data_IF_319397370317
#
_entry.id   IF_319397370317
#
_cell.length_a   1.000
_cell.length_b   1.000
_cell.length_c   1.000
_cell.angle_alpha   90.00
_cell.angle_beta   90.00
_cell.angle_gamma   90.00
#
_symmetry.space_group_name_H-M   'P 1'
#
loop_
_entity.id
_entity.type
_entity.pdbx_description
1 polymer ?
#
# COMPACT_ATOMS: atom_id res chain seq x y z
N UNK A 1 -25.80 -25.80 30.97
CA UNK A 1 -25.16 -25.66 29.38
C UNK A 1 -23.41 -26.35 29.67
N UNK A 2 -23.20 -27.50 29.55
CA UNK A 2 -23.34 -29.10 28.47
C UNK A 2 -22.98 -28.25 27.19
N UNK A 3 -22.27 -28.46 26.25
CA UNK A 3 -21.71 -29.68 25.74
C UNK A 3 -20.25 -29.96 25.36
N UNK A 4 -19.88 -31.37 25.90
CA UNK A 4 -18.33 -31.68 26.01
C UNK A 4 -17.88 -31.67 24.18
N UNK A 5 -16.15 -32.15 24.56
CA UNK A 5 -15.42 -32.48 23.19
C UNK A 5 -15.40 -33.91 22.95
N UNK A 6 -16.00 -34.04 21.44
CA UNK A 6 -16.07 -35.59 21.08
C UNK A 6 -14.54 -35.74 20.71
N UNK A 7 -14.36 -37.36 21.20
CA UNK A 7 -13.23 -38.24 21.15
C UNK A 7 -12.84 -38.10 20.05
N UNK A 8 -11.35 -38.35 19.57
CA UNK A 8 -10.98 -38.80 18.37
C UNK A 8 -10.65 -40.68 18.59
N UNK A 9 -11.22 -41.29 18.45
CA UNK A 9 -11.24 -42.60 18.71
C UNK A 9 -9.94 -43.47 17.55
N UNK A 10 -8.88 -44.10 18.69
CA UNK A 10 -8.25 -44.51 17.52
C UNK A 10 -8.13 -46.45 17.57
N UNK A 11 -8.62 -46.98 17.34
CA UNK A 11 -8.82 -48.19 16.41
C UNK A 11 -7.47 -48.66 16.63
N UNK A 12 -7.11 -49.47 17.68
CA UNK A 12 -6.17 -50.89 18.23
C UNK A 12 -6.37 -51.74 17.56
N UNK A 13 -5.22 -52.46 16.65
CA UNK A 13 -5.38 -54.19 16.20
C UNK A 13 -4.32 -54.89 16.84
N UNK A 14 -5.20 -55.67 17.77
CA UNK A 14 -3.89 -56.27 17.96
C UNK A 14 -3.71 -57.70 17.94
N UNK A 15 -2.85 -58.14 17.01
CA UNK A 15 -1.99 -58.88 16.58
C UNK A 15 -0.54 -59.45 17.73
N UNK A 16 -0.38 -61.09 18.20
CA UNK A 16 0.45 -61.40 19.34
C UNK A 16 1.68 -61.08 18.76
N UNK A 17 2.81 -61.21 19.25
CA UNK A 17 4.04 -61.71 19.87
C UNK A 17 5.02 -60.75 19.68
N UNK A 18 5.93 -61.22 20.78
CA UNK A 18 7.07 -60.64 21.47
C UNK A 18 8.46 -59.84 19.93
N UNK A 19 8.94 -58.75 20.21
CA UNK A 19 10.09 -58.66 20.46
C UNK A 19 10.37 -56.71 21.19
N UNK A 20 11.17 -56.84 21.99
CA UNK A 20 11.79 -55.82 22.85
C UNK A 20 12.10 -54.86 21.80
N UNK A 21 11.49 -53.47 21.92
CA UNK A 21 11.65 -52.25 21.00
C UNK A 21 11.37 -50.96 21.43
N UNK A 22 12.28 -49.84 21.73
CA UNK A 22 12.30 -48.60 22.64
C UNK A 22 11.35 -48.13 22.15
N UNK A 23 10.04 -46.72 22.49
CA UNK A 23 9.03 -46.15 22.76
C UNK A 23 9.91 -45.45 21.86
N UNK A 24 9.26 -45.49 20.11
CA UNK A 24 10.16 -44.27 19.14
C UNK A 24 8.61 -43.16 18.88
N UNK A 25 8.68 -42.44 19.66
CA UNK A 25 7.53 -41.26 19.58
C UNK A 25 7.75 -40.76 18.47
N UNK A 26 6.57 -40.65 17.49
CA UNK A 26 6.29 -39.53 16.59
C UNK A 26 5.10 -38.88 16.67
N UNK A 27 5.28 -37.64 17.22
CA UNK A 27 4.03 -36.53 17.17
C UNK A 27 4.65 -35.69 15.87
N UNK A 28 3.56 -35.81 14.65
CA UNK A 28 3.85 -34.68 14.07
C UNK A 28 2.42 -34.49 13.40
N UNK A 29 1.29 -33.84 14.22
CA UNK A 29 0.63 -32.89 13.47
C UNK A 29 1.63 -31.37 12.75
N UNK A 30 1.39 -31.68 11.22
CA UNK A 30 2.31 -30.36 10.67
C UNK A 30 0.78 -29.61 10.64
N UNK A 31 0.80 -28.70 11.50
CA UNK A 31 0.08 -27.28 11.29
C UNK A 31 0.78 -26.53 9.99
N UNK A 32 0.71 -26.45 9.66
CA UNK A 32 0.77 -25.15 8.26
C UNK A 32 -0.15 -24.22 8.34
N UNK A 33 0.43 -23.53 9.28
CA UNK A 33 -0.67 -21.90 9.04
C UNK A 33 0.36 -21.09 10.10
N UNK A 34 1.49 -20.33 9.68
CA UNK A 34 1.72 -19.15 10.19
C UNK A 34 1.38 -18.11 9.65
N UNK A 35 0.81 -16.49 9.90
CA UNK A 35 0.48 -15.74 9.50
C UNK A 35 1.59 -15.17 8.93
N UNK A 36 2.08 -15.06 7.56
CA UNK A 36 2.92 -14.23 7.30
C UNK A 36 2.88 -13.08 7.59
N UNK A 37 2.88 -12.32 8.98
CA UNK A 37 3.80 -11.09 8.85
C UNK A 37 4.66 -10.60 7.84
N UNK A 38 4.00 -9.49 7.32
CA UNK A 38 4.75 -8.87 6.14
C UNK A 38 6.15 -8.08 6.93
N UNK A 39 7.18 -8.50 5.76
CA UNK A 39 8.62 -8.43 6.28
C UNK A 39 8.70 -6.36 6.35
N UNK A 40 8.83 -6.75 7.73
CA UNK A 40 9.15 -5.30 8.47
C UNK A 40 10.55 -4.03 7.90
N UNK A 41 10.24 -4.02 6.76
CA UNK A 41 10.86 -2.79 5.79
C UNK A 41 10.82 -1.95 6.80
N UNK A 42 12.14 -0.47 7.00
CA UNK A 42 12.30 0.28 7.63
C UNK A 42 11.82 1.15 7.01
N UNK A 43 11.13 2.20 7.01
CA UNK A 43 10.90 3.59 6.57
C UNK A 43 12.00 4.29 6.43
N UNK A 44 12.07 4.45 5.20
CA UNK A 44 13.30 5.46 5.00
C UNK A 44 12.93 6.80 4.82
N UNK A 45 13.67 7.82 5.41
CA UNK A 45 13.64 9.29 4.95
C UNK A 45 15.05 9.30 4.10
N UNK A 46 14.34 10.51 3.05
CA UNK A 46 14.97 11.29 1.54
C UNK A 46 15.31 12.55 2.29
N UNK A 47 16.44 13.18 1.67
CA UNK A 47 16.94 14.77 1.94
C UNK A 47 15.64 15.68 1.62
N UNK A 48 14.98 15.55 0.49
CA UNK A 48 13.44 16.45 -0.10
C UNK A 48 12.48 16.11 1.06
N UNK A 49 12.47 15.21 2.40
CA UNK A 49 11.34 15.07 3.10
C UNK A 49 10.32 13.93 2.46
N UNK A 50 10.77 13.11 1.77
CA UNK A 50 10.17 12.03 1.31
C UNK A 50 9.91 11.09 2.09
N UNK A 51 9.01 10.40 2.85
CA UNK A 51 9.41 8.44 3.39
C UNK A 51 8.87 7.98 2.68
N UNK A 52 9.81 6.99 2.42
CA UNK A 52 9.68 5.17 1.69
C UNK A 52 9.63 4.32 2.31
N UNK A 53 8.86 3.65 2.52
CA UNK A 53 9.14 2.27 2.78
C UNK A 53 8.24 1.63 0.98
N UNK A 54 9.96 0.22 1.49
CA UNK A 54 9.58 -0.34 0.22
C UNK A 54 8.83 -1.68 0.34
N UNK A 55 8.20 -1.93 -0.21
CA UNK A 55 7.00 -3.27 0.24
C UNK A 55 7.72 -4.30 -1.05
N UNK A 56 7.87 -3.80 -2.17
CA UNK A 56 8.57 -4.94 -2.97
C UNK A 56 9.21 -4.04 -4.12
N UNK A 57 10.23 -4.35 -4.27
CA UNK A 57 11.16 -3.65 -5.16
C UNK A 57 11.33 -3.65 -6.80
N UNK A 58 10.45 -5.12 -6.80
CA UNK A 58 10.14 -4.95 -8.52
C UNK A 58 11.19 -5.55 -9.17
N UNK A 59 11.42 -6.03 -10.60
CA UNK A 59 12.41 -6.15 -10.98
C UNK A 59 12.58 -6.05 -12.13
N UNK A 60 12.01 -5.17 -12.92
CA UNK A 60 11.94 -4.24 -14.35
C UNK A 60 12.80 -2.97 -14.05
N UNK A 61 12.19 -2.36 -14.96
CA UNK A 61 13.16 -0.87 -15.41
C UNK A 61 12.52 0.38 -14.71
N UNK A 62 13.81 0.87 -14.32
CA UNK A 62 13.40 2.03 -13.48
C UNK A 62 13.51 3.29 -14.29
N UNK A 63 12.27 4.11 -13.90
CA UNK A 63 11.49 5.33 -14.80
C UNK A 63 13.06 6.20 -15.04
N UNK A 64 13.11 7.31 -16.18
CA UNK A 64 13.97 8.22 -16.28
C UNK A 64 13.17 9.40 -16.78
N UNK A 65 13.68 10.67 -16.35
CA UNK A 65 13.09 11.88 -16.45
C UNK A 65 12.22 12.06 -17.68
N UNK A 66 11.14 12.43 -18.33
CA UNK A 66 10.59 12.47 -19.22
C UNK A 66 9.78 10.89 -19.70
N UNK A 67 9.92 10.00 -18.98
CA UNK A 67 9.57 8.49 -19.20
C UNK A 67 7.49 8.61 -18.49
N UNK A 68 6.84 8.31 -19.00
CA UNK A 68 5.51 7.80 -19.36
C UNK A 68 5.52 6.56 -18.46
N UNK A 69 4.49 6.85 -17.52
CA UNK A 69 4.73 5.62 -16.37
C UNK A 69 2.97 5.31 -16.10
N UNK A 70 2.59 4.27 -15.98
CA UNK A 70 1.67 3.49 -15.74
C UNK A 70 1.47 2.98 -14.00
N UNK A 71 0.57 3.82 -12.98
CA UNK A 71 0.77 3.45 -11.58
C UNK A 71 -0.51 2.92 -11.42
N UNK A 72 -1.11 2.13 -10.18
CA UNK A 72 -1.88 2.00 -9.26
C UNK A 72 -2.00 2.62 -8.04
N UNK A 73 -2.86 3.47 -7.71
CA UNK A 73 -1.96 3.39 -6.28
C UNK A 73 -3.68 3.66 -5.27
N UNK A 74 -3.11 3.95 -4.26
CA UNK A 74 -4.43 4.27 -3.23
C UNK A 74 -3.70 5.26 -2.08
N UNK A 75 -4.46 7.04 -2.30
CA UNK A 75 -4.21 7.67 -1.88
C UNK A 75 -5.08 8.23 -0.14
N UNK A 76 -4.71 9.08 0.27
CA UNK A 76 -5.10 8.81 1.85
C UNK A 76 -3.81 10.11 2.42
N UNK A 77 -4.88 11.21 3.44
CA UNK A 77 -4.83 11.73 4.18
C UNK A 77 -4.20 11.44 5.11
N UNK A 78 -2.38 11.65 5.56
CA UNK A 78 -2.74 11.66 6.95
C UNK A 78 -3.43 12.25 7.92
N UNK A 79 -3.82 13.64 7.75
CA UNK A 79 -4.83 14.11 8.48
C UNK A 79 -6.63 13.27 8.31
N UNK A 80 -7.21 13.69 8.73
CA UNK A 80 -8.73 12.87 8.96
C UNK A 80 -8.82 11.56 9.33
N UNK A 81 -7.96 11.19 9.96
CA UNK A 81 -7.63 9.54 10.68
C UNK A 81 -7.40 8.68 9.03
N UNK A 82 -6.57 9.37 8.31
CA UNK A 82 -6.08 8.11 7.47
C UNK A 82 -6.92 8.39 6.23
N UNK A 83 -8.38 8.92 6.19
CA UNK A 83 -9.58 9.29 4.85
C UNK A 83 -8.36 8.70 3.32
N UNK A 84 -8.61 7.73 2.38
CA UNK A 84 -8.73 7.41 1.43
C UNK A 84 -9.47 8.09 0.58
N UNK A 85 -9.34 9.41 -0.33
CA UNK A 85 -9.33 10.59 -0.81
C UNK A 85 -9.57 10.00 -2.18
N UNK A 86 -8.64 8.92 -2.69
CA UNK A 86 -8.58 8.71 -4.62
C UNK A 86 -8.40 7.28 -4.05
N UNK A 87 -8.82 6.17 -5.04
CA UNK A 87 -8.19 4.83 -5.36
C UNK A 87 -8.37 4.10 -6.98
N UNK A 88 -7.15 4.03 -7.19
CA UNK A 88 -7.17 3.56 -8.96
C UNK A 88 -7.72 2.19 -9.09
N UNK A 89 -7.80 1.22 -8.27
CA UNK A 89 -8.23 0.19 -8.45
C UNK A 89 -9.72 0.03 -7.72
N UNK A 90 -10.83 1.36 -7.31
CA UNK A 90 -11.99 1.26 -7.45
C UNK A 90 -12.70 2.03 -9.21
N UNK A 91 -11.54 2.55 -9.52
CA UNK A 91 -11.60 3.43 -10.78
C UNK A 91 -11.64 2.30 -11.69
N UNK A 92 -12.71 1.87 -12.09
CA UNK A 92 -12.99 0.31 -13.48
C UNK A 92 -13.26 0.82 -14.60
N UNK A 93 -12.53 0.12 -15.35
CA UNK A 93 -13.71 0.70 -17.20
C UNK A 93 -14.62 -0.26 -17.11
N UNK A 94 -15.27 -0.43 -18.51
CA UNK A 94 -16.52 -0.97 -19.14
C UNK A 94 -16.34 -2.59 -18.72
N UNK A 95 -15.33 -3.28 -18.59
CA UNK A 95 -15.07 -4.44 -18.16
C UNK A 95 -14.49 -4.96 -16.68
N UNK A 96 -14.48 -3.93 -16.14
CA UNK A 96 -14.14 -4.04 -14.42
C UNK A 96 -12.46 -4.03 -14.22
N UNK A 97 -11.86 -3.71 -15.12
CA UNK A 97 -10.82 -3.59 -15.11
C UNK A 97 -10.53 -2.48 -14.29
N UNK A 98 -9.15 -2.35 -13.14
CA UNK A 98 -9.11 -0.62 -13.15
C UNK A 98 -7.76 0.12 -13.90
N UNK A 99 -8.55 1.37 -13.76
CA UNK A 99 -7.69 2.27 -14.99
C UNK A 99 -6.60 2.76 -14.68
N UNK A 100 -5.66 2.32 -15.03
CA UNK A 100 -4.14 3.03 -14.13
C UNK A 100 -3.74 4.61 -14.54
N UNK A 101 -3.26 5.00 -13.25
CA UNK A 101 -2.89 6.34 -13.60
C UNK A 101 -2.08 6.55 -14.52
N UNK A 102 -1.72 7.23 -15.64
CA UNK A 102 -0.77 7.89 -16.75
C UNK A 102 -0.40 8.95 -16.41
N UNK A 103 1.03 9.06 -16.27
CA UNK A 103 1.65 10.31 -16.48
C UNK A 103 3.14 10.11 -16.57
N UNK A 104 3.65 11.90 -16.96
CA UNK A 104 5.17 11.94 -17.32
C UNK A 104 5.83 12.25 -16.25
N UNK A 105 6.61 11.33 -15.57
CA UNK A 105 8.10 11.57 -14.66
C UNK A 105 8.63 13.27 -15.05
N UNK A 106 7.92 14.31 -13.75
CA UNK A 106 8.60 15.27 -14.24
C UNK A 106 7.63 16.34 -14.56
N UNK A 107 6.70 15.66 -14.77
CA UNK A 107 5.18 17.07 -15.22
C UNK A 107 4.91 17.89 -14.26
N UNK A 108 4.73 18.72 -14.00
CA UNK A 108 4.66 19.82 -13.13
C UNK A 108 2.77 19.90 -13.18
N UNK A 109 1.93 19.20 -13.94
CA UNK A 109 0.70 18.87 -13.47
C UNK A 109 0.30 17.75 -12.51
N UNK A 110 1.71 17.52 -12.82
CA UNK A 110 1.20 16.14 -11.25
C UNK A 110 1.75 16.46 -9.81
N UNK A 111 1.79 16.09 -8.66
CA UNK A 111 2.33 16.33 -7.47
C UNK A 111 3.86 16.04 -7.42
N UNK A 112 4.58 17.01 -7.12
CA UNK A 112 5.97 16.61 -7.25
C UNK A 112 6.44 15.23 -6.49
N UNK A 113 5.76 14.81 -5.21
CA UNK A 113 6.15 14.02 -4.72
C UNK A 113 5.89 12.88 -4.89
N UNK A 114 5.18 12.77 -5.94
CA UNK A 114 4.60 11.49 -6.84
C UNK A 114 5.56 11.21 -8.09
N UNK A 115 6.06 12.21 -9.01
CA UNK A 115 6.86 11.97 -9.64
C UNK A 115 8.18 11.79 -8.79
N UNK A 116 8.77 12.19 -7.82
CA UNK A 116 9.99 11.50 -6.94
C UNK A 116 10.27 10.07 -6.57
N UNK A 117 8.44 9.51 -6.03
CA UNK A 117 8.27 8.36 -5.38
C UNK A 117 8.69 7.59 -6.64
N UNK A 118 7.95 7.82 -7.59
CA UNK A 118 8.21 7.14 -9.02
C UNK A 118 9.10 6.51 -9.75
N UNK A 119 10.53 8.19 -9.23
CA UNK A 119 11.77 7.79 -10.16
C UNK A 119 12.31 6.71 -8.90
N UNK A 120 11.63 6.09 -7.72
CA UNK A 120 12.76 5.21 -6.65
C UNK A 120 12.69 3.86 -6.78
N UNK A 121 11.30 3.61 -7.87
CA UNK A 121 10.66 2.14 -7.92
C UNK A 121 11.01 1.64 -9.21
N UNK A 122 11.32 -0.07 -9.64
CA UNK A 122 10.85 -0.46 -10.38
C UNK A 122 9.90 -0.79 -10.70
N UNK A 123 9.55 -1.40 -11.97
CA UNK A 123 8.91 -1.39 -12.69
C UNK A 123 8.19 -3.15 -12.05
N UNK A 124 6.78 -3.22 -11.77
CA UNK A 124 6.18 -4.26 -10.52
C UNK A 124 6.77 -4.38 -9.85
N UNK A 125 7.12 -3.12 -9.10
CA UNK A 125 7.55 -2.59 -7.47
C UNK A 125 6.36 -2.10 -6.41
N UNK A 126 6.22 -2.39 -5.39
CA UNK A 126 5.10 -1.61 -4.79
C UNK A 126 6.32 -0.86 -3.74
N UNK A 127 5.32 0.72 -3.02
CA UNK A 127 6.36 1.15 -2.34
C UNK A 127 4.92 2.30 -1.53
N UNK A 128 5.26 2.78 -0.24
CA UNK A 128 4.36 3.45 0.24
C UNK A 128 4.89 4.77 0.90
N UNK A 129 4.46 5.64 0.02
CA UNK A 129 5.24 7.04 0.53
C UNK A 129 4.12 8.19 1.07
N UNK A 130 5.05 8.59 2.04
CA UNK A 130 4.68 9.79 2.50
C UNK A 130 5.51 10.84 2.01
N UNK A 131 4.31 12.07 1.45
CA UNK A 131 4.53 13.01 0.77
C UNK A 131 4.33 14.35 2.02
N UNK A 132 5.16 14.71 2.46
CA UNK A 132 5.45 16.18 3.02
C UNK A 132 4.25 16.88 2.30
N UNK A 133 3.42 18.16 2.71
CA UNK A 133 2.71 19.08 2.34
C UNK A 133 3.36 19.94 1.22
N UNK A 134 4.58 20.36 1.02
CA UNK A 134 5.21 21.06 0.23
C UNK A 134 5.51 20.42 -0.99
N UNK A 135 5.58 19.16 -1.55
CA UNK A 135 5.91 18.19 -2.58
C UNK A 135 4.13 17.36 -3.12
N UNK A 136 3.11 17.86 -1.83
CA UNK A 136 1.62 17.48 -2.23
C UNK A 136 1.34 18.52 -3.30
N UNK A 137 -0.11 18.39 -2.77
CA UNK A 137 -0.95 19.78 -3.27
C UNK A 137 -0.72 21.11 -3.35
N UNK A 138 -0.41 21.59 -4.12
CA UNK A 138 0.21 23.03 -4.29
C UNK A 138 -0.95 24.46 -4.33
N UNK A 139 -1.77 23.66 -5.78
CA UNK A 139 -3.10 24.10 -6.16
C UNK A 139 -4.22 22.67 -6.80
N UNK A 140 -5.23 23.06 -7.08
CA UNK A 140 -6.10 22.72 -7.32
C UNK A 140 -6.45 21.70 -8.45
N UNK A 141 -5.20 22.23 -9.68
CA UNK A 141 -4.61 21.50 -10.76
C UNK A 141 -4.02 19.99 -10.90
N UNK A 142 -3.11 20.16 -9.91
CA UNK A 142 -2.02 18.77 -9.86
C UNK A 142 -3.10 17.66 -9.53
N UNK A 143 -2.49 16.85 -10.20
CA UNK A 143 -2.94 15.06 -10.34
C UNK A 143 -2.24 14.78 -9.14
N UNK A 144 -2.51 13.56 -9.17
CA UNK A 144 -3.97 12.96 -9.24
C UNK A 144 -5.17 13.68 -8.51
N UNK A 145 -6.20 13.93 -9.41
CA UNK A 145 -7.57 14.42 -8.97
C UNK A 145 -8.71 13.57 -9.11
N UNK A 146 -8.88 13.34 -7.72
CA UNK A 146 -10.35 12.38 -7.56
C UNK A 146 -11.23 12.38 -8.39
N UNK A 147 -11.75 11.49 -8.95
CA UNK A 147 -13.01 11.78 -10.18
C UNK A 147 -14.22 12.09 -9.32
N UNK A 148 -14.57 11.89 -8.49
CA UNK A 148 -15.68 11.62 -7.73
C UNK A 148 -15.64 13.08 -7.17
N UNK A 149 -16.88 14.03 -7.52
CA UNK A 149 -16.96 15.46 -6.97
C UNK A 149 -16.65 15.97 -5.42
N UNK A 150 -17.27 14.93 -4.94
CA UNK A 150 -17.60 15.07 -3.30
C UNK A 150 -16.48 14.77 -2.53
N UNK A 151 -15.27 13.97 -2.89
CA UNK A 151 -14.08 13.49 -2.47
C UNK A 151 -12.99 14.69 -2.76
N UNK A 152 -13.36 15.10 -4.13
CA UNK A 152 -12.61 16.34 -4.43
C UNK A 152 -12.98 17.53 -3.74
N UNK A 153 -14.35 17.89 -3.70
CA UNK A 153 -14.23 18.71 -2.55
C UNK A 153 -14.12 18.92 -1.22
N UNK A 154 -13.76 17.60 -0.98
CA UNK A 154 -13.48 17.80 0.89
C UNK A 154 -11.72 17.46 0.87
N UNK A 155 -11.50 17.25 -0.34
CA UNK A 155 -10.13 16.83 -0.09
C UNK A 155 -9.39 18.73 -0.10
N UNK A 156 -9.96 19.44 -1.02
CA UNK A 156 -9.77 20.29 -0.87
C UNK A 156 -9.80 21.82 0.08
N UNK A 157 -11.08 21.53 0.18
CA UNK A 157 -11.62 21.89 1.85
C UNK A 157 -10.83 21.86 2.85
N UNK A 158 -10.47 21.21 2.96
CA UNK A 158 -9.16 20.16 3.91
C UNK A 158 -7.47 20.90 3.74
N UNK A 159 -7.10 20.72 2.86
CA UNK A 159 -6.09 21.32 2.89
C UNK A 159 -5.82 22.72 2.18
N UNK A 160 -6.56 23.32 1.89
CA UNK A 160 -6.58 24.95 1.42
C UNK A 160 -7.66 25.29 2.47
N UNK A 161 -7.89 24.88 3.21
CA UNK A 161 -8.94 25.73 4.53
C UNK A 161 -8.21 26.94 4.91
N UNK A 162 -8.68 28.16 4.48
CA UNK A 162 -8.08 29.52 5.17
C UNK A 162 -8.02 29.52 6.90
N UNK A 163 -8.79 29.26 7.58
CA UNK A 163 -8.70 29.60 8.89
C UNK A 163 -8.01 28.25 9.34
N UNK A 164 -7.44 26.99 8.91
CA UNK A 164 -6.78 26.18 9.60
C UNK A 164 -5.05 26.44 8.80
N UNK A 165 -5.04 27.27 8.10
CA UNK A 165 -4.17 28.17 7.30
C UNK A 165 -3.70 29.26 7.72
N UNK A 166 -4.38 30.19 8.61
CA UNK A 166 -3.84 31.10 9.38
C UNK A 166 -3.55 30.63 10.95
N UNK A 167 -3.92 29.38 11.41
CA UNK A 167 -3.78 29.08 12.35
C UNK A 167 -2.38 28.19 12.31
N UNK A 168 -1.65 28.24 10.97
CA UNK A 168 -0.06 27.56 10.78
C UNK A 168 -0.71 25.46 10.91
N UNK A 169 -1.73 25.34 10.74
CA UNK A 169 -1.83 23.41 10.56
C UNK A 169 -1.80 23.57 9.37
N UNK A 170 -1.20 24.30 7.90
CA UNK A 170 -1.14 23.87 6.74
C UNK A 170 -0.06 22.68 6.78
N UNK A 171 0.93 22.60 6.90
CA UNK A 171 1.84 21.58 6.89
C UNK A 171 1.58 20.12 7.49
N UNK A 172 0.59 19.88 8.32
CA UNK A 172 0.17 19.06 8.83
C UNK A 172 -1.00 18.39 7.87
N UNK A 173 -1.80 19.55 7.46
CA UNK A 173 -3.45 19.07 6.75
C UNK A 173 -3.04 18.57 5.12
N UNK A 174 -1.66 18.95 4.66
CA UNK A 174 -1.56 18.41 3.36
C UNK A 174 -0.41 17.31 3.63
N UNK A 175 -0.35 16.70 4.08
CA UNK A 175 0.45 15.38 4.30
C UNK A 175 -0.60 13.88 3.47
N UNK A 176 0.15 13.46 2.37
CA UNK A 176 -0.13 12.72 1.68
C UNK A 176 0.18 11.34 2.13
N UNK A 177 -0.30 10.34 1.86
CA UNK A 177 0.08 8.79 1.79
C UNK A 177 -0.53 7.79 0.85
N UNK A 178 0.74 7.56 0.34
CA UNK A 178 0.06 7.43 -0.86
C UNK A 178 0.95 5.74 -1.44
N UNK A 179 -0.25 4.48 -1.17
CA UNK A 179 0.26 3.26 -1.97
C UNK A 179 0.32 2.72 -3.26
N UNK A 180 1.71 2.81 -3.74
CA UNK A 180 1.76 2.67 -4.91
C UNK A 180 2.08 1.47 -5.84
N UNK A 181 1.77 0.84 -6.83
CA UNK A 181 2.43 -0.32 -7.34
C UNK A 181 2.73 0.23 -8.92
N UNK A 182 3.85 0.31 -9.50
CA UNK A 182 4.02 0.71 -10.47
C UNK A 182 3.99 -0.32 -11.51
N UNK A 183 2.77 -0.35 -12.39
CA UNK A 183 2.47 -1.41 -13.63
C UNK A 183 3.61 -1.00 -14.61
N UNK A 184 3.79 -0.08 -15.18
CA UNK A 184 4.68 -0.17 -16.74
C UNK A 184 5.34 1.43 -17.12
N UNK A 185 6.21 1.18 -17.78
CA UNK A 185 7.22 2.24 -18.12
C UNK A 185 6.68 2.16 -19.85
N UNK A 186 6.39 3.21 -20.60
CA UNK A 186 6.17 3.57 -21.91
C UNK A 186 7.23 4.59 -22.76
#
# INVERSE_FOLDING_TARGET
MMLLPDHCSRRVVAGALAVSFLPVYSSDCKAEDSPKTPPKTPLTNLENGLRVLVINEGQGDRPEDGAKVEINYKARLAAKQGWQFDNTYSNTDRFGEPIPFKFEVGDPGVIVGLSEAVRLMRVGGTIRVVIPTYLGYQDRTQAPIPREFSNRQRLYSTIFNPTRLANGEGDTLGILIFDIDLLAIR
#
